data_IF_364203687757
#
_entry.id   IF_364203687757
#
_cell.length_a   1.000
_cell.length_b   1.000
_cell.length_c   1.000
_cell.angle_alpha   90.00
_cell.angle_beta   90.00
_cell.angle_gamma   90.00
#
_symmetry.space_group_name_H-M   'P 1'
#
loop_
_entity.id
_entity.type
_entity.pdbx_description
1 polymer ?
#
# COMPACT_ATOMS: atom_id res chain seq x y z
N UNK A 1 26.93 15.66 -22.75
CA UNK A 1 25.36 15.88 -23.04
C UNK A 1 24.70 16.53 -21.96
N UNK A 2 24.47 17.78 -21.51
CA UNK A 2 23.69 18.31 -20.45
C UNK A 2 22.04 17.56 -20.63
N UNK A 3 22.35 17.07 -19.35
CA UNK A 3 20.90 16.69 -18.52
C UNK A 3 20.22 17.88 -18.42
N UNK A 4 18.49 17.91 -19.33
CA UNK A 4 17.74 19.41 -19.36
C UNK A 4 16.06 18.41 -19.26
N UNK A 5 15.16 19.14 -17.66
CA UNK A 5 14.78 18.67 -17.66
C UNK A 5 13.24 18.38 -18.31
N UNK A 6 13.23 20.01 -19.44
CA UNK A 6 12.41 19.36 -20.18
C UNK A 6 13.41 19.13 -22.05
N UNK A 7 13.94 18.22 -21.98
CA UNK A 7 14.56 18.13 -22.90
C UNK A 7 15.56 19.21 -23.69
N UNK A 8 16.36 19.11 -24.63
CA UNK A 8 17.07 20.20 -25.03
C UNK A 8 17.24 20.10 -26.56
N UNK A 9 16.22 19.15 -26.99
CA UNK A 9 15.28 19.36 -29.10
C UNK A 9 14.61 20.49 -28.98
N UNK A 10 14.21 21.44 -28.32
CA UNK A 10 13.19 21.97 -28.91
C UNK A 10 13.29 23.48 -27.44
N UNK A 11 13.41 24.72 -28.01
CA UNK A 11 13.98 26.01 -27.28
C UNK A 11 12.88 26.42 -26.61
N UNK A 12 11.62 26.26 -27.73
CA UNK A 12 10.04 26.52 -26.92
C UNK A 12 9.64 25.55 -25.81
N UNK A 13 10.40 24.45 -25.51
CA UNK A 13 9.77 23.77 -23.94
C UNK A 13 9.44 24.38 -22.75
N UNK A 14 10.83 25.83 -22.78
CA UNK A 14 10.81 26.22 -21.56
C UNK A 14 10.14 27.55 -21.53
N UNK A 15 9.40 27.62 -23.07
CA UNK A 15 8.82 29.17 -23.26
C UNK A 15 7.12 28.99 -22.47
N UNK A 16 7.02 30.03 -21.64
CA UNK A 16 5.71 29.89 -20.87
C UNK A 16 4.91 31.13 -21.15
N UNK A 17 5.15 32.18 -22.33
CA UNK A 17 3.94 32.78 -23.36
C UNK A 17 3.06 32.17 -23.36
N UNK A 18 2.70 31.08 -23.54
CA UNK A 18 1.19 30.97 -23.97
C UNK A 18 0.06 30.35 -22.34
N UNK A 19 0.64 30.77 -21.27
CA UNK A 19 0.36 29.89 -19.71
C UNK A 19 0.68 29.50 -19.60
N UNK A 20 1.24 29.12 -17.61
CA UNK A 20 1.78 28.60 -16.88
C UNK A 20 1.73 26.64 -17.01
N UNK A 21 0.36 26.58 -16.88
CA UNK A 21 -0.25 25.27 -17.02
C UNK A 21 -0.76 24.51 -18.50
N UNK A 22 -0.13 25.20 -19.44
CA UNK A 22 -0.81 24.93 -20.69
C UNK A 22 1.16 24.33 -21.05
N UNK A 23 1.87 24.40 -20.71
CA UNK A 23 3.09 24.03 -20.62
C UNK A 23 3.56 22.71 -20.21
N UNK A 24 3.23 21.62 -20.50
CA UNK A 24 3.92 20.49 -20.21
C UNK A 24 4.38 20.00 -19.09
N UNK A 25 5.96 20.48 -19.90
CA UNK A 25 7.01 20.45 -19.01
C UNK A 25 6.91 21.45 -17.45
N UNK A 26 6.34 22.32 -17.55
CA UNK A 26 6.11 23.07 -16.11
C UNK A 26 5.16 22.65 -15.70
N UNK A 27 3.85 21.61 -16.04
CA UNK A 27 2.96 20.75 -15.40
C UNK A 27 3.69 19.68 -14.95
N UNK A 28 4.71 19.03 -15.37
CA UNK A 28 5.33 18.15 -14.63
C UNK A 28 6.51 18.75 -13.95
N UNK A 29 6.97 19.53 -13.82
CA UNK A 29 7.80 20.40 -12.60
C UNK A 29 6.74 20.94 -11.22
N UNK A 30 5.14 21.23 -11.66
CA UNK A 30 4.36 21.09 -10.54
C UNK A 30 4.13 20.23 -9.72
N UNK A 31 4.27 18.95 -10.42
CA UNK A 31 3.72 17.88 -10.03
C UNK A 31 5.09 17.18 -9.17
N UNK A 32 6.17 17.76 -9.09
CA UNK A 32 7.41 17.42 -7.87
C UNK A 32 6.92 17.88 -6.64
N UNK A 33 6.46 19.75 -6.58
CA UNK A 33 6.50 19.81 -5.79
C UNK A 33 5.74 19.80 -4.19
N UNK A 34 4.43 18.63 -4.53
CA UNK A 34 4.17 17.97 -3.41
C UNK A 34 4.88 17.02 -2.70
N UNK A 35 5.64 16.22 -3.44
CA UNK A 35 6.53 15.49 -3.01
C UNK A 35 7.65 15.52 -2.40
N UNK A 36 8.83 16.89 -2.84
CA UNK A 36 9.66 17.49 -2.05
C UNK A 36 9.34 18.15 -0.96
N UNK A 37 8.06 18.22 -1.05
CA UNK A 37 7.61 18.99 0.15
C UNK A 37 7.14 18.06 1.88
N UNK A 38 6.76 17.26 1.41
CA UNK A 38 6.67 16.18 2.09
C UNK A 38 8.07 15.66 2.68
N UNK A 39 9.03 15.26 1.96
CA UNK A 39 10.31 14.86 2.02
C UNK A 39 11.01 15.84 3.22
N UNK A 40 10.81 16.90 2.97
CA UNK A 40 11.71 18.02 3.68
C UNK A 40 11.13 18.30 4.84
N UNK A 41 9.76 18.17 5.13
CA UNK A 41 8.89 17.93 6.51
C UNK A 41 9.19 16.87 7.22
N UNK A 42 9.35 15.75 6.96
CA UNK A 42 9.13 14.44 7.77
C UNK A 42 10.72 13.92 7.63
N UNK A 43 11.47 14.07 6.98
CA UNK A 43 12.62 13.66 6.88
C UNK A 43 13.18 13.96 8.65
N UNK A 44 13.34 15.23 8.88
CA UNK A 44 13.92 15.69 10.39
C UNK A 44 13.14 15.27 11.51
N UNK A 45 11.85 14.99 11.65
CA UNK A 45 10.62 14.20 12.20
C UNK A 45 11.24 12.56 12.41
N UNK A 46 11.25 12.05 11.47
CA UNK A 46 12.01 10.72 11.40
C UNK A 46 13.21 10.47 11.72
N UNK A 47 14.63 11.75 11.22
CA UNK A 47 15.52 11.23 12.45
C UNK A 47 15.48 11.41 13.82
N UNK A 48 14.73 12.46 14.06
CA UNK A 48 14.61 12.73 15.61
C UNK A 48 13.86 11.66 16.03
N UNK A 49 12.79 10.84 15.62
CA UNK A 49 11.99 9.63 15.85
C UNK A 49 13.50 8.01 16.16
N UNK A 50 13.78 8.00 15.31
CA UNK A 50 15.03 7.69 15.22
C UNK A 50 16.14 7.58 16.31
N UNK A 51 16.72 8.59 15.98
CA UNK A 51 17.76 9.05 17.44
C UNK A 51 17.08 9.11 18.63
N UNK A 52 15.30 9.24 19.27
CA UNK A 52 14.85 8.88 20.25
C UNK A 52 14.49 7.45 20.29
N UNK A 53 14.44 6.73 19.50
CA UNK A 53 14.57 5.35 19.72
C UNK A 53 16.14 4.36 20.32
N UNK A 54 16.83 4.71 19.66
CA UNK A 54 18.00 4.12 19.54
C UNK A 54 18.61 4.51 20.72
N UNK A 55 18.23 5.23 21.68
CA UNK A 55 18.48 5.70 23.11
C UNK A 55 17.85 5.05 24.25
N UNK A 56 16.16 4.69 23.87
CA UNK A 56 15.34 4.57 24.88
C UNK A 56 15.24 2.97 24.68
N UNK A 57 15.72 2.12 24.61
CA UNK A 57 15.40 0.57 23.86
C UNK A 57 15.11 -0.55 25.67
N UNK A 58 15.43 0.23 26.30
CA UNK A 58 15.10 -0.24 27.78
C UNK A 58 13.47 -0.21 28.41
N UNK A 59 12.68 0.69 27.72
CA UNK A 59 11.16 0.31 28.42
C UNK A 59 10.12 -0.24 27.17
N UNK A 60 10.22 -1.22 27.00
CA UNK A 60 9.53 -2.05 26.19
C UNK A 60 7.98 -2.45 26.95
N UNK A 61 6.50 -1.14 26.88
CA UNK A 61 5.54 -1.46 26.73
C UNK A 61 4.99 -0.97 24.96
N UNK A 62 4.62 -1.84 24.10
CA UNK A 62 4.16 -1.68 22.87
C UNK A 62 2.50 -1.29 22.96
N UNK A 63 2.96 -0.08 22.90
CA UNK A 63 1.41 0.89 23.02
C UNK A 63 0.96 1.10 21.70
N UNK A 64 0.73 -0.09 20.81
CA UNK A 64 0.76 -0.15 19.13
C UNK A 64 -0.79 0.10 19.16
N UNK A 65 -1.07 1.23 18.75
CA UNK A 65 -2.79 1.66 18.55
C UNK A 65 -2.79 2.30 16.51
N UNK A 66 -3.21 0.81 16.17
CA UNK A 66 -3.78 1.26 15.03
C UNK A 66 -4.89 2.77 14.76
N UNK A 67 -4.85 3.45 13.58
CA UNK A 67 -6.05 4.28 13.94
C UNK A 67 -6.70 3.73 12.44
N UNK A 68 -7.99 4.70 12.58
CA UNK A 68 -9.48 3.68 11.49
C UNK A 68 -8.72 4.10 10.64
N UNK A 69 -8.95 2.87 9.94
CA UNK A 69 -8.40 2.95 8.68
C UNK A 69 -7.44 2.42 7.95
N UNK A 70 -6.86 1.99 8.97
CA UNK A 70 -5.33 1.52 8.65
C UNK A 70 -5.07 0.55 7.74
N UNK A 71 -5.88 -0.91 7.54
CA UNK A 71 -5.32 -1.80 6.63
C UNK A 71 -5.59 -1.27 4.97
N UNK A 72 -7.12 -0.28 4.87
CA UNK A 72 -7.07 0.35 4.04
C UNK A 72 -5.92 1.26 3.65
N UNK A 73 -5.51 2.21 4.22
CA UNK A 73 -4.27 2.78 4.27
C UNK A 73 -3.58 2.18 2.97
N UNK A 74 -2.90 1.19 3.80
CA UNK A 74 -1.99 0.27 3.77
C UNK A 74 -1.74 -0.37 2.78
N UNK A 75 -3.14 -0.90 1.64
CA UNK A 75 -3.71 -1.66 0.66
C UNK A 75 -3.25 -0.56 -0.49
N UNK A 76 -3.73 0.62 -0.37
CA UNK A 76 -4.02 1.70 -1.48
C UNK A 76 -2.61 2.18 -1.49
N UNK A 77 -1.58 2.44 -0.54
CA UNK A 77 -0.11 3.12 -0.74
C UNK A 77 0.22 2.07 -1.53
N UNK A 78 0.47 0.50 -1.34
CA UNK A 78 0.83 -0.34 -2.25
C UNK A 78 0.47 -0.08 -3.72
N UNK A 79 -0.73 -0.44 -3.87
CA UNK A 79 -1.51 -0.01 -5.00
C UNK A 79 -1.21 1.24 -5.98
N UNK A 80 -0.74 2.37 -4.78
CA UNK A 80 0.12 3.64 -5.69
C UNK A 80 1.18 3.56 -6.18
N UNK A 81 2.05 2.63 -5.04
CA UNK A 81 3.57 2.20 -5.35
C UNK A 81 3.76 1.51 -6.39
N UNK A 82 2.85 0.58 -6.74
CA UNK A 82 2.42 -0.18 -8.03
C UNK A 82 2.29 0.49 -9.16
N UNK A 83 1.58 1.71 -9.03
CA UNK A 83 1.44 2.67 -10.20
C UNK A 83 2.31 3.69 -10.58
N UNK A 84 2.95 3.83 -9.56
CA UNK A 84 3.99 4.84 -9.70
C UNK A 84 5.35 3.75 -10.63
N UNK A 85 5.29 2.77 -10.32
CA UNK A 85 6.59 2.10 -10.65
C UNK A 85 6.30 1.80 -12.30
N UNK A 86 5.13 1.63 -12.37
CA UNK A 86 4.12 1.18 -13.91
C UNK A 86 4.45 2.99 -14.88
N UNK A 87 3.80 4.34 -14.07
CA UNK A 87 4.31 5.52 -14.37
C UNK A 87 5.73 5.81 -15.04
N UNK A 88 6.49 4.84 -14.45
CA UNK A 88 8.37 5.49 -13.98
C UNK A 88 8.66 4.22 -15.39
N UNK A 89 8.03 3.16 -15.58
CA UNK A 89 7.93 2.09 -16.49
C UNK A 89 7.80 2.92 -17.80
N UNK A 90 6.88 3.63 -17.92
CA UNK A 90 6.24 4.40 -19.24
C UNK A 90 6.99 5.63 -19.79
N UNK A 91 7.21 5.94 -18.87
CA UNK A 91 8.13 7.51 -18.71
C UNK A 91 9.99 7.12 -19.35
N UNK A 92 10.43 5.86 -19.17
CA UNK A 92 11.61 5.28 -19.16
C UNK A 92 11.42 5.04 -21.02
N UNK A 93 10.29 4.58 -21.06
CA UNK A 93 10.26 3.50 -22.34
C UNK A 93 9.84 4.70 -23.71
N UNK A 94 9.06 5.79 -23.18
CA UNK A 94 8.64 6.85 -23.61
C UNK A 94 9.84 7.73 -24.03
N UNK A 95 11.10 8.16 -23.30
CA UNK A 95 11.89 8.82 -23.18
C UNK A 95 13.21 8.13 -24.36
N UNK A 96 12.98 6.82 -24.09
CA UNK A 96 13.83 6.02 -25.21
C UNK A 96 13.59 5.82 -26.35
N UNK A 97 12.38 6.93 -26.80
CA UNK A 97 12.20 7.26 -28.02
C UNK A 97 12.40 8.18 -28.51
N UNK A 98 12.93 9.08 -28.01
CA UNK A 98 13.21 10.58 -27.88
C UNK A 98 14.79 11.28 -28.49
N UNK A 99 15.28 11.91 -29.35
CA UNK A 99 16.45 12.25 -29.36
C UNK A 99 17.52 12.58 -28.17
N UNK A 100 16.98 13.44 -27.49
CA UNK A 100 17.08 14.09 -26.21
C UNK A 100 16.54 13.41 -25.17
N UNK A 101 17.49 13.59 -23.76
CA UNK A 101 16.66 12.93 -22.55
C UNK A 101 16.09 14.17 -21.77
N UNK A 102 14.94 14.03 -21.74
CA UNK A 102 12.87 13.98 -21.31
C UNK A 102 12.86 14.14 -19.36
N UNK A 103 13.43 14.46 -18.07
CA UNK A 103 13.62 14.17 -16.99
C UNK A 103 12.14 13.64 -16.74
N UNK A 104 11.50 15.16 -17.05
CA UNK A 104 10.25 15.38 -16.47
C UNK A 104 9.28 14.39 -16.73
N UNK A 105 9.26 13.27 -17.98
CA UNK A 105 8.67 11.78 -18.21
C UNK A 105 8.48 10.79 -16.82
N UNK A 106 9.62 10.57 -15.95
CA UNK A 106 9.70 9.68 -15.46
C UNK A 106 10.30 10.37 -14.14
N UNK A 107 10.95 11.19 -13.89
CA UNK A 107 11.51 12.19 -12.36
C UNK A 107 10.38 12.45 -11.49
N UNK A 108 9.12 13.10 -11.90
CA UNK A 108 8.55 13.34 -10.94
C UNK A 108 7.56 12.17 -10.08
N UNK A 109 7.78 10.85 -11.05
CA UNK A 109 7.02 9.56 -11.04
C UNK A 109 8.03 8.90 -10.16
N UNK A 110 9.52 9.08 -9.83
CA UNK A 110 10.47 8.79 -9.19
C UNK A 110 10.02 9.25 -7.59
N UNK A 111 10.06 10.64 -8.04
CA UNK A 111 9.94 11.41 -6.25
C UNK A 111 8.58 11.16 -5.78
N UNK A 112 7.82 10.56 -6.68
CA UNK A 112 6.09 10.26 -6.21
C UNK A 112 6.37 8.74 -5.32
N UNK A 113 7.20 7.82 -6.38
CA UNK A 113 7.69 6.94 -5.14
C UNK A 113 8.24 6.81 -4.03
N UNK A 114 9.35 7.24 -3.88
CA UNK A 114 10.17 7.90 -3.17
C UNK A 114 9.49 8.79 -1.92
N UNK A 115 8.41 9.60 -1.67
CA UNK A 115 7.45 10.27 -1.04
C UNK A 115 6.36 9.21 -0.89
N UNK A 116 5.83 8.42 -1.50
CA UNK A 116 4.82 7.54 -0.95
C UNK A 116 5.85 6.70 -0.11
N UNK A 117 6.74 5.95 -0.14
CA UNK A 117 7.22 5.19 0.66
C UNK A 117 7.57 5.84 1.74
N UNK A 118 7.96 7.08 2.03
CA UNK A 118 8.48 8.28 3.05
C UNK A 118 7.30 8.11 3.87
N UNK A 119 6.14 8.33 3.49
CA UNK A 119 4.53 8.72 3.85
C UNK A 119 4.38 7.34 4.62
N UNK A 120 4.45 6.17 4.47
CA UNK A 120 4.28 5.78 5.31
C UNK A 120 4.85 4.79 6.16
N UNK A 121 6.36 5.12 6.24
CA UNK A 121 7.14 5.03 7.21
C UNK A 121 6.65 6.29 8.22
N UNK A 122 6.79 7.32 7.70
CA UNK A 122 6.14 8.64 8.57
C UNK A 122 4.97 7.98 9.54
N UNK A 123 4.27 7.71 8.86
CA UNK A 123 2.32 7.09 9.31
C UNK A 123 2.95 6.02 10.71
N UNK A 124 3.65 5.16 9.79
CA UNK A 124 3.81 3.88 10.78
C UNK A 124 4.53 4.58 12.29
N UNK A 125 5.89 5.24 12.39
CA UNK A 125 5.77 6.03 13.11
C UNK A 125 5.40 7.04 13.87
N UNK A 126 4.03 7.16 13.28
CA UNK A 126 2.89 8.52 14.08
C UNK A 126 2.26 7.30 15.00
N UNK A 127 2.04 5.86 14.59
CA UNK A 127 1.16 5.02 15.00
C UNK A 127 1.43 4.46 15.87
N UNK A 128 2.93 3.84 15.73
CA UNK A 128 3.80 3.77 17.28
C UNK A 128 4.21 4.55 18.17
N UNK A 129 4.34 6.48 17.73
CA UNK A 129 4.34 7.33 18.93
C UNK A 129 2.81 7.34 19.51
N UNK A 130 2.02 7.26 18.78
CA UNK A 130 0.31 7.35 18.86
C UNK A 130 0.01 9.25 19.14
N UNK A 131 0.79 10.15 18.11
CA UNK A 131 0.52 11.47 18.21
C UNK A 131 0.27 11.79 16.92
N UNK A 132 -1.37 11.65 16.87
CA UNK A 132 -2.03 12.37 15.37
C UNK A 132 -2.01 13.62 15.08
N UNK A 133 -1.86 14.43 15.58
CA UNK A 133 -1.77 15.87 15.02
C UNK A 133 -0.65 15.96 14.20
N UNK A 134 0.92 14.90 14.37
CA UNK A 134 1.85 15.12 13.10
C UNK A 134 1.06 14.50 12.05
N UNK A 135 0.00 13.77 11.96
CA UNK A 135 -0.64 13.43 10.53
C UNK A 135 -1.34 14.72 9.61
N UNK A 136 -1.49 15.95 9.89
CA UNK A 136 -1.84 16.45 9.68
C UNK A 136 -0.72 17.33 8.23
N UNK A 137 0.27 17.57 8.48
CA UNK A 137 1.56 17.66 7.17
C UNK A 137 1.31 16.48 6.53
N UNK A 138 0.95 15.41 6.78
CA UNK A 138 0.35 14.01 5.76
C UNK A 138 -0.81 14.31 4.70
N UNK A 139 -1.64 15.08 5.20
CA UNK A 139 -2.90 15.35 5.03
C UNK A 139 -2.77 16.44 4.45
N UNK A 140 -2.46 17.47 4.07
CA UNK A 140 -2.01 18.67 3.64
C UNK A 140 -0.86 18.25 2.09
N UNK A 141 -0.27 17.32 2.65
CA UNK A 141 0.62 16.64 1.24
C UNK A 141 -0.42 15.74 0.29
N UNK A 142 -1.32 14.99 0.60
CA UNK A 142 -2.23 14.36 0.16
C UNK A 142 -3.05 15.28 -0.76
N UNK A 143 -3.73 16.32 0.09
CA UNK A 143 -4.64 17.61 -0.79
C UNK A 143 -3.48 18.00 -1.93
N UNK A 144 -2.78 18.70 -2.00
CA UNK A 144 -1.52 19.18 -2.70
C UNK A 144 -1.11 18.12 -3.53
N UNK A 145 -1.00 16.82 -3.66
CA UNK A 145 -0.76 15.78 -4.93
C UNK A 145 -1.94 15.53 -5.60
N UNK A 146 -3.02 15.84 -4.83
CA UNK A 146 -4.16 15.41 -5.82
C UNK A 146 -4.54 16.47 -6.81
N UNK A 147 -4.67 17.90 -6.23
CA UNK A 147 -4.70 19.02 -6.41
C UNK A 147 -3.86 19.36 -7.77
N UNK A 148 -2.61 18.81 -7.90
CA UNK A 148 -1.84 18.72 -8.70
C UNK A 148 -2.00 18.16 -9.98
N UNK A 149 -1.94 16.75 -9.42
CA UNK A 149 -2.38 15.43 -10.15
C UNK A 149 -4.17 16.17 -11.42
N UNK A 150 -5.09 15.91 -10.48
CA UNK A 150 -6.47 16.67 -11.15
C UNK A 150 -5.88 17.55 -11.96
N UNK A 151 -4.79 18.51 -12.09
CA UNK A 151 -4.46 19.85 -13.10
C UNK A 151 -4.24 18.75 -13.87
N UNK A 152 -3.37 18.06 -14.08
CA UNK A 152 -2.43 17.43 -14.77
C UNK A 152 -3.82 16.17 -15.68
N UNK A 153 -4.47 15.98 -14.80
CA UNK A 153 -5.38 14.91 -15.53
C UNK A 153 -6.51 15.70 -16.64
N UNK A 154 -6.86 16.87 -16.03
CA UNK A 154 -7.82 18.07 -16.77
C UNK A 154 -7.61 18.46 -17.73
N UNK A 155 -6.07 18.72 -17.76
CA UNK A 155 -5.57 19.11 -19.13
C UNK A 155 -5.65 18.20 -20.29
N UNK A 156 -5.06 16.95 -19.69
CA UNK A 156 -5.21 15.86 -20.56
C UNK A 156 -6.93 15.60 -21.54
N UNK A 157 -7.71 16.06 -20.70
CA UNK A 157 -8.74 16.10 -21.16
C UNK A 157 -9.20 17.37 -22.02
N UNK A 158 -8.36 18.63 -21.95
CA UNK A 158 -9.13 19.78 -22.97
C UNK A 158 -7.81 19.19 -24.16
N UNK A 159 -6.55 18.63 -24.13
CA UNK A 159 -5.71 18.55 -25.01
C UNK A 159 -6.50 17.15 -25.82
N UNK A 160 -7.44 16.81 -25.74
CA UNK A 160 -8.24 15.60 -26.79
C UNK A 160 -7.23 14.41 -25.97
N UNK A 161 -6.67 14.29 -25.17
CA UNK A 161 -6.03 12.65 -24.94
C UNK A 161 -7.16 11.75 -24.23
N UNK A 162 -7.14 10.62 -24.99
CA UNK A 162 -8.17 9.73 -24.59
C UNK A 162 -7.55 8.71 -24.20
N UNK A 163 -8.23 7.43 -23.68
CA UNK A 163 -7.92 6.16 -23.09
C UNK A 163 -7.29 5.26 -23.76
N UNK A 164 -6.37 5.44 -24.84
CA UNK A 164 -5.73 4.93 -25.95
C UNK A 164 -4.12 5.43 -25.23
N UNK A 165 -4.28 6.42 -24.54
CA UNK A 165 -2.50 6.51 -23.88
C UNK A 165 -2.85 5.71 -22.58
N UNK A 166 -1.46 5.25 -22.64
CA UNK A 166 -1.63 4.58 -20.98
C UNK A 166 -0.82 5.93 -20.15
N UNK A 167 -0.62 6.68 -20.38
CA UNK A 167 -0.36 7.70 -19.24
C UNK A 167 -1.36 8.40 -18.55
N UNK A 168 -2.34 8.69 -19.66
CA UNK A 168 -3.45 8.82 -19.13
C UNK A 168 -4.55 8.13 -18.73
N UNK A 169 -4.52 6.49 -18.68
CA UNK A 169 -5.08 5.87 -17.59
C UNK A 169 -4.06 5.73 -16.57
N UNK A 170 -2.72 6.17 -16.24
CA UNK A 170 -2.30 6.08 -14.96
C UNK A 170 -2.53 7.07 -14.27
N UNK A 171 -2.80 8.31 -14.82
CA UNK A 171 -2.83 9.47 -14.08
C UNK A 171 -4.32 9.64 -13.67
N UNK A 172 -5.22 9.70 -14.56
CA UNK A 172 -6.32 8.67 -13.88
C UNK A 172 -6.25 8.32 -12.80
N UNK A 173 -6.09 6.73 -12.94
CA UNK A 173 -5.67 5.59 -11.55
C UNK A 173 -5.23 6.93 -10.34
N UNK A 174 -4.27 7.36 -10.61
CA UNK A 174 -3.43 8.24 -9.56
C UNK A 174 -4.36 9.21 -8.77
N UNK A 175 -5.02 9.66 -9.69
CA UNK A 175 -6.27 10.85 -9.24
C UNK A 175 -7.11 10.13 -8.41
N UNK A 176 -7.61 8.96 -8.67
CA UNK A 176 -8.45 8.37 -7.84
C UNK A 176 -7.73 7.92 -6.56
N UNK A 177 -6.75 7.43 -6.40
CA UNK A 177 -6.36 6.61 -5.59
C UNK A 177 -5.47 7.68 -4.77
N UNK A 178 -5.06 8.91 -4.33
CA UNK A 178 -4.15 9.95 -3.99
C UNK A 178 -6.08 10.40 -3.01
N UNK A 179 -7.35 10.67 -3.91
CA UNK A 179 -8.58 10.90 -3.35
C UNK A 179 -9.00 9.96 -2.40
N UNK A 180 -8.88 8.72 -2.88
CA UNK A 180 -8.85 7.65 -2.38
C UNK A 180 -8.40 7.79 -0.35
N UNK A 181 -6.94 8.24 -0.15
CA UNK A 181 -5.74 8.17 1.03
C UNK A 181 -6.60 9.55 1.33
N UNK A 182 -6.27 10.65 0.63
CA UNK A 182 -7.18 11.77 1.54
C UNK A 182 -8.28 11.27 2.16
N UNK A 183 -9.37 10.82 1.90
CA UNK A 183 -11.03 10.07 2.32
C UNK A 183 -10.80 9.68 3.45
N UNK A 184 -9.36 8.92 3.56
CA UNK A 184 -8.69 8.31 4.71
C UNK A 184 -8.53 9.12 6.37
N UNK A 185 -7.37 10.20 5.59
CA UNK A 185 -7.31 10.86 6.23
C UNK A 185 -8.46 11.41 6.95
N UNK A 186 -9.20 12.06 5.93
CA UNK A 186 -10.53 12.61 6.29
C UNK A 186 -11.50 12.07 7.66
N UNK A 187 -11.50 10.36 7.60
CA UNK A 187 -12.02 9.88 8.19
C UNK A 187 -11.39 9.82 9.91
N UNK A 188 -9.67 9.60 9.68
CA UNK A 188 -9.07 9.64 10.45
C UNK A 188 -9.39 10.98 11.44
N UNK A 189 -9.23 11.68 10.77
CA UNK A 189 -9.78 13.35 11.76
C UNK A 189 -10.89 13.45 12.30
N UNK A 190 -11.75 13.09 11.31
CA UNK A 190 -13.27 12.69 11.97
C UNK A 190 -13.29 11.57 13.20
N UNK A 191 -12.43 10.39 13.33
CA UNK A 191 -13.18 9.49 13.83
C UNK A 191 -12.23 10.03 15.40
N UNK A 192 -11.06 10.41 15.09
CA UNK A 192 -10.29 10.73 16.54
C UNK A 192 -10.53 12.09 17.22
N UNK A 193 -11.36 13.35 16.24
CA UNK A 193 -11.53 14.51 17.08
C UNK A 193 -10.00 15.34 17.17
N UNK A 194 -9.28 14.93 16.59
CA UNK A 194 -7.65 16.20 17.07
C UNK A 194 -7.73 16.78 16.80
N UNK A 195 -8.13 17.70 15.61
CA UNK A 195 -8.14 18.80 14.74
C UNK A 195 -9.26 19.60 14.81
N UNK A 196 -9.54 20.77 15.48
CA UNK A 196 -10.92 21.60 15.80
C UNK A 196 -11.75 21.19 16.69
N UNK A 197 -11.54 20.39 17.47
CA UNK A 197 -12.63 19.73 18.77
C UNK A 197 -11.99 19.91 20.05
N UNK A 198 -12.42 20.34 20.42
CA UNK A 198 -12.28 20.68 22.21
C UNK A 198 -12.20 19.41 23.40
N UNK A 199 -12.45 18.57 22.60
CA UNK A 199 -11.97 17.10 23.33
C UNK A 199 -11.36 15.75 22.61
N UNK A 200 -10.30 15.66 22.72
CA UNK A 200 -9.96 14.60 21.55
C UNK A 200 -9.91 13.24 22.11
N UNK A 201 -10.48 12.17 21.27
CA UNK A 201 -10.77 11.12 21.15
C UNK A 201 -9.44 10.22 22.31
N UNK A 202 -8.85 9.92 23.42
CA UNK A 202 -8.53 8.88 23.54
C UNK A 202 -8.62 7.34 23.71
N UNK A 203 -7.92 6.67 23.07
CA UNK A 203 -8.37 5.39 22.64
C UNK A 203 -7.17 4.58 23.26
N UNK A 204 -7.50 3.94 24.32
CA UNK A 204 -6.07 2.79 25.16
C UNK A 204 -5.96 1.83 23.97
N UNK A 205 -4.56 1.02 24.24
CA UNK A 205 -3.99 0.11 23.81
C UNK A 205 -4.49 -1.21 23.84
N UNK A 206 -5.09 -1.96 23.13
CA UNK A 206 -5.36 -3.45 23.46
C UNK A 206 -4.68 -4.45 24.67
N UNK A 207 -5.80 -4.82 25.75
CA UNK A 207 -5.29 -5.41 26.57
C UNK A 207 -4.00 -6.58 26.41
N UNK A 208 -4.13 -6.98 25.40
CA UNK A 208 -3.11 -8.34 24.97
C UNK A 208 -1.94 -7.44 25.09
N UNK A 209 -1.62 -6.24 24.33
CA UNK A 209 -0.51 -5.76 23.96
C UNK A 209 -0.04 -4.88 25.48
N UNK A 210 -0.91 -4.77 27.06
CA UNK A 210 -0.18 -4.36 28.16
C UNK A 210 0.08 -5.64 29.00
N UNK A 211 -0.44 -6.53 28.73
CA UNK A 211 0.26 -8.15 28.68
C UNK A 211 1.41 -8.91 29.09
N UNK A 212 2.64 -8.54 29.55
CA UNK A 212 4.28 -8.70 29.27
C UNK A 212 3.80 -10.11 28.61
N UNK A 213 3.14 -10.89 29.36
CA UNK A 213 2.90 -12.45 28.88
C UNK A 213 2.27 -12.84 27.11
N UNK A 214 2.43 -12.16 26.48
CA UNK A 214 1.80 -12.02 25.12
C UNK A 214 2.96 -11.65 24.22
N UNK A 215 3.49 -12.35 23.78
CA UNK A 215 4.81 -12.39 22.46
C UNK A 215 4.36 -12.87 21.15
N UNK A 216 3.25 -13.37 20.85
CA UNK A 216 2.64 -13.68 19.65
C UNK A 216 1.54 -12.21 18.74
N UNK A 217 2.36 -11.37 18.36
CA UNK A 217 2.29 -10.02 17.96
C UNK A 217 1.59 -10.04 16.82
N UNK A 218 1.39 -10.86 15.89
CA UNK A 218 0.82 -10.98 14.29
C UNK A 218 -0.71 -10.79 14.32
N UNK A 219 -1.19 -10.50 15.53
CA UNK A 219 -2.94 -9.61 15.22
C UNK A 219 -2.23 -8.40 14.95
N UNK A 220 -1.81 -7.63 15.87
CA UNK A 220 -1.77 -6.52 16.47
C UNK A 220 -0.40 -5.50 15.20
N UNK A 221 0.24 -6.15 14.44
CA UNK A 221 1.07 -6.00 13.63
C UNK A 221 0.58 -5.56 12.47
N UNK A 222 1.33 -3.79 11.58
CA UNK A 222 1.26 -3.50 10.07
C UNK A 222 0.88 -4.58 9.18
N UNK A 223 -0.10 -4.07 8.36
CA UNK A 223 -0.04 -5.63 7.18
C UNK A 223 1.00 -5.48 6.56
N UNK A 224 1.99 -4.66 6.28
CA UNK A 224 3.45 -5.55 5.93
C UNK A 224 4.05 -6.69 6.44
N UNK A 225 4.19 -6.38 8.12
CA UNK A 225 4.60 -7.46 9.11
C UNK A 225 3.52 -8.67 9.22
N UNK A 226 2.62 -8.39 8.98
CA UNK A 226 1.05 -10.17 8.97
C UNK A 226 1.91 -10.28 7.45
N UNK A 227 2.21 -9.79 6.20
CA UNK A 227 2.46 -10.45 5.15
C UNK A 227 3.74 -11.00 4.92
N UNK A 228 4.55 -10.32 5.67
CA UNK A 228 6.15 -10.88 5.79
C UNK A 228 6.49 -11.24 7.08
N UNK A 229 6.03 -11.32 7.56
CA UNK A 229 6.23 -12.28 9.38
C UNK A 229 7.27 -11.45 9.84
N UNK A 230 7.72 -9.99 9.49
CA UNK A 230 8.69 -9.29 10.23
C UNK A 230 8.73 -9.00 11.41
N UNK A 231 7.64 -9.32 12.68
CA UNK A 231 8.03 -9.47 14.11
C UNK A 231 8.56 -10.70 14.33
N UNK A 232 8.22 -11.96 14.02
CA UNK A 232 9.02 -13.02 13.95
C UNK A 232 10.71 -13.03 14.09
N UNK A 233 11.38 -12.12 13.60
CA UNK A 233 12.89 -11.32 13.59
C UNK A 233 13.47 -11.71 14.62
N UNK A 234 13.23 -10.86 15.84
CA UNK A 234 13.85 -10.87 17.04
C UNK A 234 13.55 -12.50 17.52
N UNK A 235 12.45 -13.46 17.41
CA UNK A 235 12.30 -14.77 17.96
C UNK A 235 13.17 -15.20 16.83
N UNK A 236 13.25 -15.57 15.83
CA UNK A 236 14.44 -16.29 15.32
C UNK A 236 15.56 -15.70 15.30
N UNK A 237 16.48 -14.66 15.60
CA UNK A 237 17.56 -14.63 16.01
C UNK A 237 17.83 -14.56 17.29
N UNK A 238 16.88 -14.92 18.35
CA UNK A 238 17.20 -15.00 19.72
C UNK A 238 16.83 -16.98 19.94
N UNK A 239 16.44 -17.38 18.82
CA UNK A 239 16.33 -18.95 19.37
C UNK A 239 17.79 -19.49 18.62
N UNK A 240 18.65 -18.54 17.84
CA UNK A 240 19.92 -19.32 17.33
C UNK A 240 20.84 -18.96 18.53
N UNK A 241 20.74 -17.96 19.71
CA UNK A 241 21.67 -18.07 20.82
C UNK A 241 20.92 -18.60 21.54
N UNK A 242 19.89 -19.43 21.96
CA UNK A 242 19.51 -19.59 23.32
C UNK A 242 17.82 -20.38 23.28
N UNK A 243 18.01 -21.88 23.43
CA UNK A 243 17.07 -22.50 23.06
C UNK A 243 15.77 -21.95 23.58
N UNK A 244 14.66 -22.54 22.91
CA UNK A 244 13.50 -21.93 22.73
C UNK A 244 12.37 -22.40 24.23
N UNK A 245 12.26 -21.81 25.25
CA UNK A 245 11.78 -22.54 26.28
C UNK A 245 9.96 -22.13 26.36
N UNK A 246 9.37 -22.72 26.72
CA UNK A 246 7.31 -22.20 26.64
C UNK A 246 7.37 -20.68 27.32
N UNK A 247 8.51 -20.54 28.39
CA UNK A 247 7.92 -19.05 28.71
C UNK A 247 8.59 -17.80 27.72
N UNK A 248 9.52 -18.20 26.37
CA UNK A 248 9.72 -17.65 25.71
C UNK A 248 9.12 -17.59 24.49
N UNK A 249 8.12 -18.34 24.56
CA UNK A 249 6.85 -18.16 23.21
C UNK A 249 6.16 -17.26 23.59
N UNK A 250 5.61 -17.68 25.12
CA UNK A 250 4.66 -16.41 25.66
C UNK A 250 3.07 -16.77 25.30
N UNK A 251 2.40 -16.37 25.61
CA UNK A 251 0.65 -16.66 25.58
C UNK A 251 0.15 -16.43 24.52
N UNK A 252 -0.91 -16.52 23.65
CA UNK A 252 -1.27 -16.52 22.61
C UNK A 252 -2.64 -14.82 23.20
N UNK A 253 -2.84 -14.53 22.23
CA UNK A 253 -4.17 -13.19 22.26
C UNK A 253 -5.10 -13.45 23.04
N UNK A 254 -5.81 -13.00 22.61
CA UNK A 254 -7.69 -13.19 23.49
C UNK A 254 -8.16 -13.68 22.55
N UNK A 255 -8.12 -12.97 21.50
CA UNK A 255 -8.92 -13.45 19.86
C UNK A 255 -8.24 -15.08 19.66
N UNK A 256 -7.35 -15.64 19.86
CA UNK A 256 -6.93 -16.95 19.67
C UNK A 256 -6.68 -17.93 20.47
N UNK A 257 -8.01 -17.50 22.24
CA UNK A 257 -7.64 -18.75 23.11
C UNK A 257 -9.19 -19.32 23.11
N UNK A 258 -8.62 -20.89 23.56
CA UNK A 258 -9.71 -21.58 23.19
C UNK A 258 -10.75 -21.78 24.01
N UNK A 259 -11.21 -20.77 25.30
CA UNK A 259 -12.10 -20.54 25.38
C UNK A 259 -13.16 -19.64 24.83
N UNK A 260 -12.45 -18.37 24.12
CA UNK A 260 -12.78 -17.59 23.54
C UNK A 260 -13.99 -18.07 22.08
N UNK A 261 -12.75 -18.58 21.46
CA UNK A 261 -13.32 -19.62 19.76
C UNK A 261 -14.55 -20.83 20.25
N UNK A 262 -14.27 -21.16 21.89
CA UNK A 262 -15.63 -21.89 22.42
C UNK A 262 -17.00 -21.46 22.68
N UNK A 263 -16.85 -19.90 22.91
CA UNK A 263 -17.85 -18.83 23.24
C UNK A 263 -18.34 -18.61 21.84
N UNK A 264 -17.41 -18.43 20.97
CA UNK A 264 -17.73 -18.08 19.76
C UNK A 264 -18.93 -18.96 19.25
N UNK A 265 -18.94 -20.16 18.98
CA UNK A 265 -19.07 -21.47 18.38
C UNK A 265 -20.48 -21.38 19.11
N UNK A 266 -20.37 -21.83 20.09
CA UNK A 266 -21.51 -21.82 21.32
C UNK A 266 -22.51 -21.10 20.99
N UNK A 267 -22.17 -19.47 21.30
CA UNK A 267 -22.92 -18.69 20.68
C UNK A 267 -23.89 -19.19 19.19
N UNK A 268 -23.14 -19.10 18.33
CA UNK A 268 -23.45 -19.30 16.75
C UNK A 268 -24.55 -20.63 16.94
N UNK A 269 -24.43 -21.52 17.55
CA UNK A 269 -25.00 -22.57 17.67
C UNK A 269 -26.29 -22.34 18.29
N UNK A 270 -26.34 -21.69 19.44
CA UNK A 270 -28.09 -21.66 20.45
C UNK A 270 -28.52 -20.50 19.39
N UNK A 271 -27.69 -19.66 18.33
CA UNK A 271 -28.69 -18.89 17.84
C UNK A 271 -29.43 -19.81 16.91
N UNK A 272 -28.68 -20.72 16.18
CA UNK A 272 -29.32 -21.67 15.25
C UNK A 272 -30.53 -22.91 16.02
N UNK A 273 -30.00 -23.22 17.00
CA UNK A 273 -31.07 -24.05 18.19
C UNK A 273 -32.31 -23.05 18.15
N UNK A 274 -32.06 -21.66 18.41
CA UNK A 274 -33.56 -20.81 18.60
C UNK A 274 -34.28 -20.57 17.25
N UNK A 275 -33.54 -20.53 16.18
CA UNK A 275 -33.85 -20.30 14.47
C UNK A 275 -34.88 -21.53 14.54
N UNK A 276 -34.18 -22.96 14.77
CA UNK A 276 -34.71 -24.07 14.54
C UNK A 276 -35.83 -24.30 14.97
N UNK A 277 -35.77 -24.05 16.36
CA UNK A 277 -36.77 -24.42 17.48
C UNK A 277 -38.58 -24.16 17.25
N UNK A 278 -38.62 -22.76 16.00
CA UNK A 278 -40.11 -22.59 15.26
C UNK A 278 -40.02 -23.74 14.08
N UNK A 279 -39.36 -24.95 14.01
CA UNK A 279 -39.54 -25.78 13.05
C UNK A 279 -39.25 -27.27 13.51
N UNK A 280 -40.51 -27.81 14.01
CA UNK A 280 -39.99 -29.50 14.37
C UNK A 280 -39.50 -30.35 13.51
N UNK A 281 -39.32 -30.31 12.17
CA UNK A 281 -38.48 -31.59 11.69
C UNK A 281 -37.03 -31.00 11.26
N UNK A 282 -36.82 -29.48 11.41
CA UNK A 282 -34.85 -29.59 11.39
C UNK A 282 -34.41 -30.05 12.10
N UNK A 283 -33.65 -30.08 12.36
CA UNK A 283 -32.15 -30.08 13.63
C UNK A 283 -31.30 -29.29 13.18
N UNK A 284 -30.09 -28.52 13.90
CA UNK A 284 -29.73 -28.19 14.13
C UNK A 284 -28.16 -28.04 13.66
N UNK A 285 -27.61 -27.34 12.63
CA UNK A 285 -26.55 -27.99 12.05
C UNK A 285 -25.12 -27.37 12.13
N UNK A 286 -23.99 -27.95 13.07
CA UNK A 286 -23.06 -27.99 13.81
C UNK A 286 -21.79 -27.60 12.47
N UNK A 287 -22.23 -27.47 10.90
CA UNK A 287 -21.33 -27.27 9.82
C UNK A 287 -21.86 -25.63 9.80
N UNK A 288 -23.40 -25.35 9.53
CA UNK A 288 -23.68 -24.37 9.66
C UNK A 288 -23.05 -23.12 10.63
N UNK A 289 -23.34 -23.57 11.79
CA UNK A 289 -22.50 -22.75 13.19
C UNK A 289 -20.89 -22.70 12.96
N UNK A 290 -20.48 -23.29 12.74
CA UNK A 290 -18.91 -23.27 12.01
C UNK A 290 -18.93 -22.42 11.21
N UNK A 291 -19.40 -22.30 9.73
CA UNK A 291 -19.58 -21.21 8.90
C UNK A 291 -19.97 -20.12 9.43
N UNK A 292 -20.99 -19.55 10.16
CA UNK A 292 -21.15 -18.85 10.65
C UNK A 292 -20.05 -17.88 12.01
N UNK A 293 -19.77 -18.55 12.75
CA UNK A 293 -18.25 -18.24 13.14
C UNK A 293 -17.26 -18.06 12.57
N UNK A 294 -16.78 -18.84 11.80
CA UNK A 294 -15.43 -18.54 11.11
C UNK A 294 -15.15 -18.71 9.67
N UNK A 295 -16.72 -18.39 9.03
CA UNK A 295 -16.66 -18.54 7.61
C UNK A 295 -16.14 -17.16 7.07
N UNK A 296 -16.24 -15.45 7.89
CA UNK A 296 -15.05 -14.46 7.31
C UNK A 296 -13.86 -15.03 7.16
N UNK A 297 -12.89 -15.33 8.06
CA UNK A 297 -11.24 -16.03 7.82
C UNK A 297 -11.11 -16.97 6.82
N UNK A 298 -12.13 -17.64 6.48
CA UNK A 298 -12.34 -18.87 5.25
C UNK A 298 -12.33 -17.89 4.22
N UNK A 299 -13.58 -17.40 3.69
CA UNK A 299 -13.81 -16.60 2.71
C UNK A 299 -12.54 -15.52 2.73
N UNK A 300 -11.96 -15.07 3.28
CA UNK A 300 -10.72 -14.17 2.87
C UNK A 300 -9.70 -14.63 2.61
N UNK A 301 -9.22 -15.80 3.32
CA UNK A 301 -8.07 -17.14 3.16
C UNK A 301 -8.00 -17.94 1.58
N UNK A 302 -9.87 -17.92 1.21
CA UNK A 302 -10.06 -18.26 0.14
C UNK A 302 -9.83 -17.35 -1.41
N UNK A 303 -10.01 -15.95 -1.06
CA UNK A 303 -10.14 -14.73 -1.80
C UNK A 303 -8.60 -14.89 -2.07
N UNK A 304 -7.85 -14.78 -1.18
CA UNK A 304 -6.36 -14.91 -1.58
C UNK A 304 -5.53 -15.98 -2.21
N UNK A 305 -6.13 -16.86 -2.04
CA UNK A 305 -6.00 -18.17 -3.02
C UNK A 305 -5.59 -18.09 -4.42
N UNK A 306 -7.34 -17.68 -4.27
CA UNK A 306 -7.79 -17.13 -5.76
C UNK A 306 -6.97 -16.38 -6.27
N UNK A 307 -6.73 -15.18 -5.97
CA UNK A 307 -5.71 -13.87 -6.49
C UNK A 307 -4.51 -14.76 -6.72
N UNK A 308 -3.99 -15.34 -5.27
CA UNK A 308 -2.38 -15.84 -5.98
C UNK A 308 -2.04 -16.64 -7.20
N UNK A 309 -3.38 -17.86 -7.32
CA UNK A 309 -3.24 -18.62 -8.35
C UNK A 309 -3.33 -17.56 -9.90
N UNK A 310 -4.26 -16.45 -9.42
CA UNK A 310 -4.53 -15.53 -11.29
C UNK A 310 -3.08 -14.97 -11.26
N UNK A 311 -2.60 -14.52 -10.03
CA UNK A 311 -0.99 -14.29 -10.24
C UNK A 311 -0.01 -15.10 -10.73
N UNK A 312 0.01 -15.81 -10.47
CA UNK A 312 0.41 -17.29 -10.84
C UNK A 312 0.68 -17.85 -12.45
N UNK A 313 -0.16 -17.12 -12.80
CA UNK A 313 -0.28 -17.22 -14.27
C UNK A 313 0.30 -16.10 -14.72
N UNK A 314 0.39 -14.89 -14.25
CA UNK A 314 1.56 -13.97 -15.44
C UNK A 314 2.96 -13.97 -15.16
N UNK A 315 3.41 -15.01 -14.36
CA UNK A 315 4.98 -15.28 -14.39
C UNK A 315 4.92 -15.83 -16.48
N UNK A 316 4.27 -16.81 -16.59
CA UNK A 316 4.32 -17.67 -17.98
C UNK A 316 4.07 -16.62 -19.13
N UNK A 317 2.80 -16.01 -18.71
CA UNK A 317 2.75 -15.02 -19.86
C UNK A 317 3.64 -14.19 -20.29
N UNK A 318 4.25 -13.26 -19.07
CA UNK A 318 5.23 -12.27 -19.08
C UNK A 318 6.53 -12.78 -19.59
N UNK A 319 7.05 -14.34 -19.83
CA UNK A 319 8.13 -15.15 -20.16
C UNK A 319 7.27 -14.98 -21.71
N UNK A 320 6.28 -15.22 -22.43
CA UNK A 320 5.72 -15.36 -23.50
C UNK A 320 5.84 -13.96 -24.12
N UNK A 321 5.60 -13.09 -23.44
CA UNK A 321 5.79 -11.50 -24.05
C UNK A 321 6.90 -10.99 -24.17
N UNK A 322 8.08 -11.54 -23.35
CA UNK A 322 9.43 -11.09 -23.66
C UNK A 322 10.04 -11.93 -24.54
N UNK A 323 9.52 -13.02 -24.75
CA UNK A 323 10.36 -14.02 -26.11
C UNK A 323 9.31 -12.92 -27.30
N UNK A 324 8.32 -12.98 -27.45
CA UNK A 324 7.62 -12.86 -28.39
C UNK A 324 8.20 -11.13 -29.04
N UNK A 325 8.67 -10.08 -27.84
CA UNK A 325 9.58 -9.18 -28.07
C UNK A 325 11.03 -8.99 -28.73
N UNK A 326 11.60 -10.15 -29.10
CA UNK A 326 12.84 -10.40 -29.62
C UNK A 326 12.40 -10.88 -30.95
N UNK A 327 13.63 -9.37 -31.64
CA UNK A 327 13.08 -10.16 -33.03
C UNK A 327 13.97 -11.42 -33.58
N UNK A 328 12.53 -11.88 -34.43
CA UNK A 328 13.33 -13.37 -34.51
C UNK A 328 14.16 -13.35 -35.92
N UNK A 329 15.44 -13.54 -35.97
CA UNK A 329 16.59 -13.36 -36.70
C UNK A 329 16.03 -14.24 -38.10
N UNK A 330 15.82 -13.13 -38.85
CA UNK A 330 14.95 -13.79 -40.82
C UNK A 330 16.07 -15.03 -41.09
N UNK A 331 16.71 -15.74 -40.33
CA UNK A 331 18.25 -16.80 -41.15
C UNK A 331 17.43 -17.89 -40.36
N UNK A 332 17.04 -18.56 -39.98
CA UNK A 332 16.45 -19.89 -39.92
C UNK A 332 15.11 -20.39 -40.27
N UNK A 333 14.77 -19.58 -41.00
CA UNK A 333 13.25 -20.40 -41.84
C UNK A 333 13.26 -21.46 -43.06
N UNK A 334 14.46 -21.87 -43.43
CA UNK A 334 14.67 -22.80 -44.27
C UNK A 334 15.14 -24.46 -43.93
N UNK A 335 14.76 -24.96 -42.59
CA UNK A 335 15.64 -26.24 -42.53
C UNK A 335 14.29 -27.23 -41.91
N UNK A 336 13.36 -26.60 -41.61
CA UNK A 336 12.08 -27.87 -41.07
C UNK A 336 10.83 -28.23 -41.87
N UNK A 337 10.80 -27.68 -43.36
CA UNK A 337 9.89 -28.68 -43.98
C UNK A 337 10.14 -29.79 -44.93
N UNK A 338 11.28 -30.46 -44.42
CA UNK A 338 11.19 -31.43 -45.39
C UNK A 338 11.65 -32.80 -44.11
N UNK A 339 10.94 -33.45 -43.40
CA UNK A 339 10.43 -34.25 -42.71
C UNK A 339 8.85 -34.63 -42.07
N UNK A 340 8.23 -34.49 -43.20
CA UNK A 340 7.14 -35.38 -42.92
C UNK A 340 6.19 -35.59 -44.19
N UNK A 341 7.01 -36.25 -45.40
CA UNK A 341 6.63 -37.38 -46.69
C UNK A 341 6.56 -38.33 -46.21
N UNK A 342 6.55 -39.31 -45.75
CA UNK A 342 6.09 -40.64 -46.03
C UNK A 342 5.06 -41.33 -44.40
#
# INVERSE_FOLDING_TARGET
>A
MNISFCGNDNISAYNMSEGFVRNVCFLDALNLVPHVFLLFITFPILFIGWGSQSSKVQIHHNTWLHFPGHNLRWILTFTLLFVHVCEIGEGIVSDSKLPTCHLHLFLPAIMGFVAATTSIVYYHNIETSNFPKLLLALFLYWIMAFVTKTIKLVRYCQDEIYFGQLRFCITGTMVVLYGLLMAVEINVIRVRKYVFFSSPQKVKPPEDLQDLGVRFLQPFVNLLSKATYWWMNPLIISAHKKPIDLKAIGKLPIAMRALTNYVCLKDAYEEQKKKVANHPNRTPSIWLAMYRAFGRPILLSSTFRYLADLLGFAGPLCISGIIDSFPTDPGNSTSNNAASVS
#
